data_IF_573995549407
#
_entry.id   IF_573995549407
#
_cell.length_a   1.000
_cell.length_b   1.000
_cell.length_c   1.000
_cell.angle_alpha   90.00
_cell.angle_beta   90.00
_cell.angle_gamma   90.00
#
_symmetry.space_group_name_H-M   'P 1'
#
loop_
_entity.id
_entity.type
_entity.pdbx_description
1 polymer ?
#
# COMPACT_ATOMS: atom_id res chain seq x y z
N UNK A 1 -21.86 -22.32 -45.42
CA UNK A 1 -22.42 -21.07 -43.88
C UNK A 1 -22.40 -21.81 -42.39
N UNK A 2 -21.19 -22.17 -41.85
CA UNK A 2 -21.48 -21.77 -40.29
C UNK A 2 -21.27 -20.81 -39.41
N UNK A 3 -21.78 -20.15 -38.77
CA UNK A 3 -21.91 -19.40 -37.74
C UNK A 3 -21.52 -19.91 -36.25
N UNK A 4 -20.30 -19.40 -35.33
CA UNK A 4 -20.61 -19.01 -34.35
C UNK A 4 -19.13 -18.45 -33.77
N UNK A 5 -19.10 -17.78 -33.09
CA UNK A 5 -18.04 -17.32 -32.18
C UNK A 5 -16.82 -17.51 -31.73
N UNK A 6 -15.60 -17.70 -32.01
CA UNK A 6 -14.70 -18.45 -31.95
C UNK A 6 -14.00 -17.21 -31.13
N UNK A 7 -13.87 -17.65 -29.68
CA UNK A 7 -13.54 -16.96 -28.64
C UNK A 7 -11.88 -17.72 -28.84
N UNK A 8 -11.26 -16.59 -29.44
CA UNK A 8 -9.96 -17.38 -29.00
C UNK A 8 -9.06 -16.56 -28.25
N UNK A 9 -8.59 -17.51 -26.99
CA UNK A 9 -7.92 -17.71 -25.61
C UNK A 9 -6.64 -16.11 -25.68
N UNK A 10 -7.05 -15.26 -24.49
CA UNK A 10 -5.97 -14.59 -24.66
C UNK A 10 -4.31 -14.69 -24.60
N UNK A 11 -3.84 -15.86 -24.12
CA UNK A 11 -2.58 -16.33 -24.37
C UNK A 11 -2.36 -16.69 -25.75
N UNK A 12 -3.48 -17.26 -26.58
CA UNK A 12 -2.25 -17.49 -27.77
C UNK A 12 -2.09 -16.22 -28.67
N UNK A 13 -2.50 -15.14 -28.39
CA UNK A 13 -1.83 -13.71 -28.74
C UNK A 13 -0.71 -13.59 -28.48
N UNK A 14 -0.18 -14.29 -27.44
CA UNK A 14 1.08 -14.31 -26.66
C UNK A 14 2.56 -13.81 -27.82
N UNK A 15 2.44 -14.94 -28.82
CA UNK A 15 3.29 -15.42 -29.99
C UNK A 15 3.29 -14.48 -30.99
N UNK A 16 2.05 -13.97 -31.62
CA UNK A 16 2.44 -13.08 -32.78
C UNK A 16 2.90 -11.90 -32.10
N UNK A 17 4.21 -10.84 -32.65
CA UNK A 17 4.76 -9.92 -32.38
C UNK A 17 3.89 -8.58 -33.49
N UNK A 18 3.00 -8.39 -32.68
CA UNK A 18 2.12 -7.27 -33.32
C UNK A 18 2.83 -6.13 -32.99
N UNK A 19 3.44 -5.51 -33.64
CA UNK A 19 3.46 -3.77 -33.60
C UNK A 19 2.83 -3.18 -32.66
N UNK A 20 3.64 -2.27 -32.14
CA UNK A 20 3.24 -1.24 -31.15
C UNK A 20 2.29 -0.06 -31.94
N UNK A 21 1.72 -0.19 -32.99
CA UNK A 21 0.95 0.59 -33.55
C UNK A 21 -0.19 0.62 -33.63
N UNK A 22 -1.17 -0.21 -33.36
CA UNK A 22 -2.83 -1.16 -33.94
C UNK A 22 -3.24 -1.10 -32.66
N UNK A 23 -2.90 -0.59 -31.22
CA UNK A 23 -3.50 -1.25 -30.04
C UNK A 23 -4.73 -0.09 -30.22
N UNK A 24 -6.24 -0.64 -29.99
CA UNK A 24 -7.45 0.66 -29.63
C UNK A 24 -7.47 0.93 -28.27
N UNK A 25 -8.10 2.02 -27.97
CA UNK A 25 -7.41 3.03 -26.86
C UNK A 25 -8.05 2.59 -25.51
N UNK A 26 -9.55 1.27 -25.63
CA UNK A 26 -10.08 0.75 -24.82
C UNK A 26 -9.38 -0.43 -24.23
N UNK A 27 -8.25 -0.69 -25.02
CA UNK A 27 -7.22 -1.84 -24.73
C UNK A 27 -5.51 -1.50 -24.38
N UNK A 28 -5.45 -0.11 -25.01
CA UNK A 28 -4.31 0.82 -24.13
C UNK A 28 -4.42 1.15 -22.47
N UNK A 29 -5.38 1.03 -21.82
CA UNK A 29 -6.08 1.50 -20.98
C UNK A 29 -6.27 -0.11 -20.29
N UNK A 30 -6.50 -1.22 -20.75
CA UNK A 30 -6.14 -2.75 -20.02
C UNK A 30 -5.04 -3.50 -19.78
N UNK A 31 -4.15 -3.17 -20.99
CA UNK A 31 -3.04 -3.41 -21.11
C UNK A 31 -1.70 -3.20 -19.83
N UNK A 32 -1.45 -3.82 -18.77
CA UNK A 32 -0.29 -3.28 -17.63
C UNK A 32 -1.02 -3.03 -16.77
N UNK A 33 -2.27 -2.79 -16.54
CA UNK A 33 -2.54 -2.43 -14.93
C UNK A 33 -3.01 -3.38 -14.56
N UNK A 34 -2.05 -3.49 -12.95
CA UNK A 34 -2.76 -4.29 -12.21
C UNK A 34 -3.99 -4.11 -11.69
N UNK A 35 -4.99 -4.93 -11.88
CA UNK A 35 -6.30 -4.71 -10.89
C UNK A 35 -6.37 -4.27 -10.31
N UNK A 36 -6.60 -2.87 -9.63
CA UNK A 36 -6.96 -2.02 -8.46
C UNK A 36 -8.31 -1.79 -8.23
N UNK A 37 -8.40 -2.73 -6.59
CA UNK A 37 -10.07 -2.76 -6.04
C UNK A 37 -10.06 -1.68 -5.16
N UNK A 38 -11.54 -1.14 -5.62
CA UNK A 38 -11.90 0.00 -5.03
C UNK A 38 -11.72 1.49 -5.52
N UNK A 39 -12.89 2.59 -5.14
CA UNK A 39 -12.49 3.81 -5.47
C UNK A 39 -11.27 4.67 -5.42
N UNK A 40 -11.11 4.92 -6.31
CA UNK A 40 -9.49 5.85 -6.42
C UNK A 40 -10.48 7.17 -6.40
N UNK A 41 -9.76 8.13 -5.24
CA UNK A 41 -9.90 8.49 -4.65
C UNK A 41 -9.14 10.25 -5.57
N UNK A 42 -9.65 10.83 -6.09
CA UNK A 42 -9.08 12.17 -6.77
C UNK A 42 -7.66 12.56 -6.10
N UNK A 43 -7.53 12.69 -4.90
CA UNK A 43 -7.06 13.52 -4.13
C UNK A 43 -5.54 12.70 -4.35
N UNK A 44 -4.38 13.75 -3.97
CA UNK A 44 -3.41 13.34 -3.73
C UNK A 44 -3.06 12.20 -2.55
N UNK A 45 -2.09 11.24 -2.89
CA UNK A 45 -1.77 10.78 -1.66
C UNK A 45 -2.15 11.75 0.06
N UNK A 46 -0.96 13.02 -0.13
CA UNK A 46 -1.22 13.48 1.26
C UNK A 46 -2.43 14.22 1.77
N UNK A 47 -3.49 15.16 0.43
CA UNK A 47 -4.31 15.30 0.69
C UNK A 47 -5.28 13.98 1.15
N UNK A 48 -5.54 13.16 1.12
CA UNK A 48 -5.56 11.52 1.72
C UNK A 48 -5.50 11.10 2.97
N UNK A 49 -3.87 11.37 3.12
CA UNK A 49 -3.22 11.10 4.83
C UNK A 49 -4.10 12.10 5.73
N UNK A 50 -3.93 13.81 5.04
CA UNK A 50 -4.29 14.92 5.86
C UNK A 50 -6.08 14.55 6.06
N UNK A 51 -6.60 14.63 5.20
CA UNK A 51 -8.38 13.96 5.42
C UNK A 51 -8.50 12.87 6.77
N UNK A 52 -7.75 12.00 7.14
CA UNK A 52 -8.06 10.98 8.27
C UNK A 52 -7.80 11.40 9.59
N UNK A 53 -9.19 11.24 10.49
CA UNK A 53 -9.06 11.59 11.66
C UNK A 53 -8.09 11.44 12.74
N UNK A 54 -7.20 10.54 12.17
CA UNK A 54 -5.78 10.65 13.24
C UNK A 54 -4.85 12.02 13.24
N UNK A 55 -5.20 12.41 11.66
CA UNK A 55 -4.64 13.47 11.34
C UNK A 55 -4.48 14.70 12.50
N UNK A 56 -5.42 14.96 12.82
CA UNK A 56 -6.18 15.71 13.91
C UNK A 56 -5.13 15.70 14.88
N UNK A 57 -5.27 14.73 15.23
CA UNK A 57 -4.49 13.84 16.63
C UNK A 57 -2.94 13.95 16.86
N UNK A 58 -2.32 14.28 15.89
CA UNK A 58 -1.17 13.77 15.19
C UNK A 58 -0.28 14.54 16.36
N UNK A 59 -0.11 15.67 16.84
CA UNK A 59 0.89 16.04 17.86
C UNK A 59 0.65 15.69 18.93
N UNK A 60 -0.53 15.86 19.38
CA UNK A 60 -1.28 14.78 20.54
C UNK A 60 -0.56 13.50 21.01
N UNK A 61 -0.53 12.89 19.99
CA UNK A 61 -0.12 11.39 20.07
C UNK A 61 0.73 11.26 20.34
N UNK A 62 2.37 12.40 19.23
CA UNK A 62 3.28 12.32 19.28
C UNK A 62 3.62 12.29 21.03
N UNK A 63 3.45 13.52 21.49
CA UNK A 63 3.18 13.72 22.60
C UNK A 63 2.95 12.85 24.06
N UNK A 64 1.49 12.16 23.63
CA UNK A 64 1.35 10.87 24.64
C UNK A 64 2.66 9.85 24.26
N UNK A 65 2.73 9.50 23.33
CA UNK A 65 3.78 8.34 22.99
C UNK A 65 5.09 8.74 23.86
N UNK A 66 5.39 9.81 24.14
CA UNK A 66 6.72 10.35 24.30
C UNK A 66 6.42 10.50 26.11
N UNK A 67 5.60 10.36 26.71
CA UNK A 67 5.43 10.87 27.83
C UNK A 67 4.79 9.23 28.68
N UNK A 68 4.52 8.46 27.83
CA UNK A 68 4.00 7.06 28.06
C UNK A 68 4.58 6.23 27.66
N UNK A 69 5.72 4.74 28.64
CA UNK A 69 5.98 3.99 27.86
C UNK A 69 4.93 3.40 27.50
N UNK A 70 3.64 2.70 27.53
CA UNK A 70 2.14 2.02 26.89
C UNK A 70 1.54 2.76 27.08
N UNK A 71 0.60 2.98 25.56
CA UNK A 71 -0.58 3.98 25.15
C UNK A 71 -1.19 2.86 24.50
N UNK A 72 -2.55 3.40 25.03
CA UNK A 72 -3.71 2.08 24.38
C UNK A 72 -4.49 3.13 23.12
N UNK A 73 -4.35 3.48 22.16
CA UNK A 73 -4.95 4.50 20.92
C UNK A 73 -6.26 3.32 20.41
N UNK A 74 -7.67 4.13 21.12
CA UNK A 74 -8.39 3.72 20.21
C UNK A 74 -9.49 4.43 19.20
N UNK A 75 -10.00 3.61 18.33
CA UNK A 75 -10.68 4.50 16.65
C UNK A 75 -11.04 3.58 16.00
N UNK A 76 -12.11 3.94 15.13
CA UNK A 76 -12.87 3.52 14.01
C UNK A 76 -12.17 2.96 13.17
N UNK A 77 -12.79 1.85 12.25
CA UNK A 77 -11.70 1.24 11.44
C UNK A 77 -12.20 2.57 10.34
N UNK A 78 -10.86 2.78 9.79
CA UNK A 78 -10.73 3.68 8.63
C UNK A 78 -10.27 4.91 9.45
N UNK A 79 -10.05 5.09 10.62
CA UNK A 79 -9.31 6.41 11.33
C UNK A 79 -7.96 6.48 10.57
N UNK A 80 -7.41 5.70 10.10
CA UNK A 80 -5.89 5.79 9.72
C UNK A 80 -4.73 5.24 10.99
N UNK A 81 -5.21 4.46 12.21
CA UNK A 81 -4.42 3.95 12.99
C UNK A 81 -3.08 3.34 12.15
N UNK A 82 -3.48 2.35 11.62
CA UNK A 82 -2.49 1.26 11.45
C UNK A 82 -1.67 2.15 10.18
N UNK A 83 -1.76 2.59 9.44
CA UNK A 83 -1.27 3.31 7.71
C UNK A 83 -0.62 4.81 8.41
N UNK A 84 -1.03 5.42 9.61
CA UNK A 84 -0.79 6.65 9.81
C UNK A 84 0.42 6.65 10.95
N UNK A 85 0.18 5.73 12.27
CA UNK A 85 0.75 6.04 13.47
C UNK A 85 2.06 5.87 13.24
N UNK A 86 2.50 4.78 12.76
CA UNK A 86 3.91 3.96 12.24
C UNK A 86 4.63 5.07 11.38
N UNK A 87 4.32 6.00 10.60
CA UNK A 87 4.73 6.87 9.41
C UNK A 87 5.08 8.05 10.70
N UNK A 88 4.27 8.70 11.30
CA UNK A 88 4.17 9.65 12.55
C UNK A 88 5.42 9.35 13.49
N UNK A 89 5.45 8.22 14.20
CA UNK A 89 6.38 8.01 14.88
C UNK A 89 7.84 7.59 14.09
N UNK A 90 8.15 6.90 12.99
CA UNK A 90 9.02 7.32 12.14
C UNK A 90 9.43 8.68 11.99
N UNK A 91 8.94 9.96 11.67
CA UNK A 91 8.98 10.97 11.39
C UNK A 91 9.05 12.25 12.67
N UNK A 92 8.82 10.97 13.70
CA UNK A 92 9.54 11.78 15.10
C UNK A 92 10.91 11.32 15.72
N UNK A 93 11.35 10.68 14.39
CA UNK A 93 12.80 10.06 15.15
C UNK A 93 13.01 8.94 15.97
N UNK A 94 11.57 7.86 15.84
CA UNK A 94 12.03 6.93 16.34
C UNK A 94 12.60 5.79 15.88
N UNK A 95 12.43 5.52 15.02
CA UNK A 95 13.74 4.45 13.28
C UNK A 95 15.28 4.89 13.87
N UNK A 96 15.23 6.42 14.76
CA UNK A 96 16.89 6.35 14.58
C UNK A 96 17.79 5.47 15.44
N UNK A 97 17.13 4.68 16.24
CA UNK A 97 17.65 3.76 17.27
C UNK A 97 16.89 2.16 16.79
N UNK A 98 16.35 2.27 15.99
CA UNK A 98 15.56 0.41 15.88
C UNK A 98 14.50 0.93 15.15
N UNK A 99 14.21 -0.38 14.57
CA UNK A 99 12.78 -0.59 13.80
C UNK A 99 11.15 -0.48 14.71
N UNK A 100 10.56 0.25 13.66
CA UNK A 100 9.01 0.16 14.25
C UNK A 100 8.22 -0.89 14.26
N UNK A 101 7.87 -1.47 14.72
CA UNK A 101 7.12 -3.30 14.41
C UNK A 101 5.29 -2.97 14.40
N UNK A 102 4.64 -3.03 13.17
CA UNK A 102 3.34 -3.21 13.22
C UNK A 102 2.95 -4.53 13.25
N UNK A 103 2.54 -5.21 13.94
CA UNK A 103 2.07 -6.49 13.77
C UNK A 103 0.80 -6.22 13.04
N UNK A 104 -0.33 -7.10 12.57
CA UNK A 104 -1.04 -7.58 12.24
C UNK A 104 -1.46 -9.11 12.15
N UNK A 105 -3.03 -9.55 12.62
CA UNK A 105 -3.31 -10.91 13.04
C UNK A 105 -3.24 -11.81 11.60
N UNK A 106 -3.52 -10.71 10.61
CA UNK A 106 -4.00 -11.29 9.14
C UNK A 106 -2.69 -11.61 8.33
N UNK A 107 -2.11 -12.52 7.90
CA UNK A 107 -0.85 -12.50 6.59
C UNK A 107 -1.65 -10.74 5.47
N UNK A 108 -2.74 -11.24 5.36
CA UNK A 108 -3.53 -10.67 3.99
C UNK A 108 -3.32 -8.66 4.32
N UNK A 109 -3.67 -8.64 5.72
CA UNK A 109 -3.34 -7.31 6.00
C UNK A 109 -2.16 -6.45 6.47
N UNK A 110 -1.02 -7.42 6.95
CA UNK A 110 0.27 -7.10 7.00
C UNK A 110 0.61 -6.44 5.41
N UNK A 111 0.47 -7.91 4.58
CA UNK A 111 1.08 -7.30 3.17
C UNK A 111 0.65 -6.06 2.74
N UNK A 112 -0.96 -6.11 2.84
CA UNK A 112 -1.47 -4.75 2.03
C UNK A 112 -1.50 -3.21 3.14
N UNK A 113 -1.10 -3.13 3.95
CA UNK A 113 -0.86 -2.67 5.01
C UNK A 113 0.79 -1.79 4.83
N UNK A 114 2.21 -2.80 4.71
CA UNK A 114 2.50 -2.22 4.33
C UNK A 114 3.08 -2.12 3.09
N UNK A 115 2.47 -2.23 2.14
CA UNK A 115 2.22 -2.28 0.40
C UNK A 115 1.74 -0.39 0.62
N UNK A 116 0.76 -0.21 1.28
CA UNK A 116 0.14 1.18 0.84
C UNK A 116 0.67 2.35 1.81
N UNK A 117 1.26 1.49 3.41
CA UNK A 117 2.30 2.63 3.93
C UNK A 117 3.54 2.78 2.64
N UNK A 118 4.49 1.86 2.02
CA UNK A 118 5.10 2.11 1.04
C UNK A 118 4.72 2.87 0.06
N UNK A 119 3.51 2.89 -0.70
CA UNK A 119 3.48 4.09 -1.68
C UNK A 119 3.32 5.25 -0.63
N UNK A 120 2.70 6.06 0.21
CA UNK A 120 2.27 6.95 0.97
C UNK A 120 3.63 7.64 0.95
N UNK A 121 4.74 6.40 1.88
CA UNK A 121 6.35 7.41 2.23
C UNK A 121 6.65 7.40 1.05
N UNK A 122 6.35 6.86 0.27
CA UNK A 122 7.19 7.39 -1.38
C UNK A 122 8.18 6.29 -1.45
N UNK A 123 8.43 4.89 -0.96
CA UNK A 123 9.67 4.00 -0.96
C UNK A 123 8.85 3.15 -1.32
N UNK A 124 9.94 2.28 -2.00
CA UNK A 124 10.28 0.72 -2.70
C UNK A 124 9.39 -0.01 -1.50
N UNK A 125 8.60 -0.96 -1.53
CA UNK A 125 8.52 -1.92 -0.87
C UNK A 125 9.58 -3.10 -0.49
N UNK A 126 10.18 -3.10 0.73
CA UNK A 126 11.12 -3.84 1.03
C UNK A 126 12.42 -3.05 0.82
N UNK A 127 11.95 -1.83 0.95
CA UNK A 127 13.01 -0.81 1.54
C UNK A 127 13.21 -0.18 3.04
N UNK A 128 12.55 1.15 2.80
CA UNK A 128 12.70 1.75 4.57
C UNK A 128 11.29 0.89 5.08
N UNK A 129 10.37 0.48 4.72
CA UNK A 129 8.77 0.00 4.62
C UNK A 129 8.55 -1.26 4.24
N UNK A 130 8.74 -2.24 5.13
CA UNK A 130 8.34 -4.26 4.88
C UNK A 130 7.51 -4.44 5.87
N UNK A 131 7.57 -5.95 4.87
CA UNK A 131 7.01 -6.99 6.15
C UNK A 131 7.26 -8.35 6.08
N UNK A 132 7.09 -8.64 7.37
CA UNK A 132 7.75 -10.33 7.92
C UNK A 132 6.50 -11.39 7.90
N UNK A 133 6.16 -12.03 7.18
CA UNK A 133 5.17 -12.99 7.47
C UNK A 133 5.64 -14.32 7.47
N UNK A 134 5.43 -15.71 7.81
CA UNK A 134 5.52 -17.38 7.86
C UNK A 134 5.94 -17.67 6.35
N UNK A 135 6.96 -17.91 6.35
CA UNK A 135 7.44 -18.67 5.20
C UNK A 135 7.45 -17.32 3.59
N UNK A 136 7.86 -15.86 4.20
CA UNK A 136 7.68 -15.10 2.89
C UNK A 136 8.47 -13.60 4.02
N UNK A 137 9.39 -12.90 3.69
CA UNK A 137 9.89 -12.08 4.16
C UNK A 137 10.38 -11.24 2.89
N UNK A 138 9.65 -10.10 2.79
CA UNK A 138 10.15 -8.56 2.33
C UNK A 138 10.25 -7.32 3.16
N UNK A 139 11.72 -7.21 3.33
CA UNK A 139 12.69 -6.61 4.50
C UNK A 139 13.86 -6.03 3.91
N UNK A 140 13.99 -4.88 3.43
CA UNK A 140 15.31 -4.54 3.51
C UNK A 140 16.61 -5.10 4.28
N UNK A 141 17.76 -5.13 3.73
CA UNK A 141 19.06 -5.36 4.46
C UNK A 141 18.91 -4.23 5.41
N UNK A 142 19.27 -5.03 6.94
CA UNK A 142 19.58 -4.16 7.93
C UNK A 142 20.24 -3.28 8.09
N UNK A 143 19.93 -1.52 8.16
CA UNK A 143 20.93 -0.52 8.55
C UNK A 143 20.88 -0.68 10.27
#
# INVERSE_FOLDING_TARGET
MPENGERHLAQELRGVGLSAYDMPEWKKDAFGKTPTFGQRSKLSMQEQRESLPIYKLKKELIQAVHDNQVLVVIGETGSGKTTQMTQYLAESGYTTKGKIGCTQPRRVAAMSVAKRVAEEFGCRLGEEVGYAIRFEDCTGPER
#
